data_IF_625216095627
#
_entry.id   IF_625216095627
#
_cell.length_a   1.000
_cell.length_b   1.000
_cell.length_c   1.000
_cell.angle_alpha   90.00
_cell.angle_beta   90.00
_cell.angle_gamma   90.00
#
_symmetry.space_group_name_H-M   'P 1'
#
loop_
_entity.id
_entity.type
_entity.pdbx_description
1 polymer ?
#
# COMPACT_ATOMS: atom_id res chain seq x y z
N UNK A 1 4.57 -19.53 4.83
CA UNK A 1 5.78 -19.09 3.32
C UNK A 1 4.56 -18.46 1.98
N UNK A 2 5.54 -18.27 1.42
CA UNK A 2 4.74 -17.38 0.47
C UNK A 2 3.66 -18.20 -0.37
N UNK A 3 2.53 -17.96 -0.59
CA UNK A 3 1.20 -18.53 -0.54
C UNK A 3 1.19 -19.26 -2.44
N UNK A 4 2.05 -18.42 -3.09
CA UNK A 4 2.11 -18.70 -4.83
C UNK A 4 1.83 -17.49 -5.58
N UNK A 5 1.80 -17.19 -6.46
CA UNK A 5 1.66 -16.67 -7.50
C UNK A 5 -0.04 -15.93 -7.73
N UNK A 6 -1.09 -17.14 -7.41
CA UNK A 6 -2.04 -17.76 -7.77
C UNK A 6 -3.12 -16.16 -7.00
N UNK A 7 -3.20 -16.35 -5.99
CA UNK A 7 -4.08 -14.95 -5.01
C UNK A 7 -3.62 -13.35 -5.24
N UNK A 8 -2.45 -12.96 -6.42
CA UNK A 8 -2.10 -11.82 -6.57
C UNK A 8 -2.28 -12.00 -8.37
N UNK A 9 -3.04 -12.83 -9.20
CA UNK A 9 -3.19 -12.58 -10.70
C UNK A 9 -3.82 -11.15 -10.65
N UNK A 10 -3.76 -10.79 -11.55
CA UNK A 10 -4.48 -9.52 -12.45
C UNK A 10 -3.64 -8.00 -12.19
N UNK A 11 -3.82 -7.42 -11.68
CA UNK A 11 -3.67 -5.84 -11.13
C UNK A 11 -2.20 -5.74 -10.57
N UNK A 12 -2.82 -6.39 -9.56
CA UNK A 12 -1.41 -6.74 -8.01
C UNK A 12 0.15 -7.12 -8.94
N UNK A 13 0.00 -7.90 -9.92
CA UNK A 13 1.33 -8.76 -10.30
C UNK A 13 1.81 -8.21 -11.99
N UNK A 14 0.72 -7.64 -12.63
CA UNK A 14 0.53 -7.46 -14.08
C UNK A 14 2.04 -6.94 -14.72
N UNK A 15 2.68 -6.17 -13.89
CA UNK A 15 3.95 -5.32 -14.50
C UNK A 15 4.96 -6.06 -13.68
N UNK A 16 4.86 -7.48 -13.39
CA UNK A 16 5.88 -8.14 -12.59
C UNK A 16 6.39 -9.22 -13.46
N UNK A 17 7.64 -9.20 -14.26
CA UNK A 17 8.05 -10.47 -15.28
C UNK A 17 8.81 -11.74 -14.36
N UNK A 18 8.66 -12.66 -14.69
CA UNK A 18 9.16 -14.05 -14.28
C UNK A 18 10.30 -13.72 -13.56
N UNK A 19 11.16 -13.15 -13.94
CA UNK A 19 12.49 -12.61 -12.98
C UNK A 19 12.13 -12.09 -11.72
N UNK A 20 11.43 -10.99 -11.65
CA UNK A 20 10.92 -10.22 -10.45
C UNK A 20 10.53 -11.22 -9.78
N UNK A 21 9.16 -11.81 -10.57
CA UNK A 21 8.64 -12.99 -9.41
C UNK A 21 9.03 -13.75 -8.79
N UNK A 22 10.15 -15.05 -9.49
CA UNK A 22 10.97 -15.61 -9.46
C UNK A 22 12.01 -14.74 -7.71
N UNK A 23 12.61 -14.17 -8.02
CA UNK A 23 13.49 -13.56 -6.99
C UNK A 23 12.32 -12.71 -5.59
N UNK A 24 11.14 -12.33 -6.00
CA UNK A 24 10.08 -11.45 -4.63
C UNK A 24 9.47 -12.82 -4.13
N UNK A 25 9.62 -13.60 -4.50
CA UNK A 25 8.91 -15.49 -4.09
C UNK A 25 10.51 -15.77 -3.31
N UNK A 26 11.85 -16.25 -3.68
CA UNK A 26 12.39 -16.67 -2.99
C UNK A 26 13.09 -15.65 -1.84
N UNK A 27 12.86 -14.31 -2.17
CA UNK A 27 12.83 -13.43 -0.66
C UNK A 27 11.71 -13.36 0.17
N UNK A 28 10.88 -13.59 -0.01
CA UNK A 28 9.47 -13.91 0.69
C UNK A 28 9.83 -14.56 2.07
N UNK A 29 9.86 -13.46 3.03
CA UNK A 29 9.94 -14.42 4.68
C UNK A 29 8.33 -14.16 5.01
N UNK A 30 8.01 -15.50 5.73
CA UNK A 30 6.77 -15.49 6.02
C UNK A 30 6.76 -14.96 7.64
N UNK A 31 5.33 -14.01 7.23
CA UNK A 31 5.21 -12.81 8.60
C UNK A 31 3.99 -13.60 10.10
N UNK A 32 4.78 -14.00 11.19
CA UNK A 32 3.89 -14.84 12.24
C UNK A 32 2.57 -14.19 12.43
N UNK A 33 1.81 -15.31 12.67
CA UNK A 33 0.67 -15.10 12.59
C UNK A 33 -0.33 -14.04 13.42
N UNK A 34 0.23 -14.31 14.54
CA UNK A 34 0.36 -13.11 15.33
C UNK A 34 0.72 -11.48 14.83
N UNK A 35 1.31 -11.51 14.41
CA UNK A 35 1.54 -10.10 13.77
C UNK A 35 0.11 -9.51 12.76
N UNK A 36 -0.13 -10.72 11.96
CA UNK A 36 -1.21 -10.55 10.92
C UNK A 36 -2.80 -10.30 11.54
N UNK A 37 -3.04 -10.93 12.86
CA UNK A 37 -4.41 -11.11 13.49
C UNK A 37 -3.66 -10.51 14.87
N UNK A 38 -3.21 -9.84 15.39
CA UNK A 38 -2.88 -9.11 16.27
C UNK A 38 -3.84 -7.63 16.45
N UNK A 39 -4.23 -7.38 18.01
CA UNK A 39 -5.34 -6.45 17.64
C UNK A 39 -4.94 -5.32 18.49
N UNK A 40 -4.40 -4.26 17.77
CA UNK A 40 -4.12 -3.05 17.54
C UNK A 40 -4.81 -2.00 18.40
N UNK A 41 -4.18 -1.32 19.53
CA UNK A 41 -5.44 -0.29 20.30
C UNK A 41 -4.67 1.12 20.18
N UNK A 42 -5.34 1.92 19.46
CA UNK A 42 -4.56 3.43 19.37
C UNK A 42 -5.25 3.93 20.45
N UNK A 43 -5.43 4.87 21.41
CA UNK A 43 -5.90 5.61 22.37
C UNK A 43 -5.77 7.33 22.13
N UNK A 44 -4.51 7.75 21.32
CA UNK A 44 -3.75 9.14 21.30
C UNK A 44 -4.84 9.14 20.27
N UNK A 45 -5.26 10.58 20.08
CA UNK A 45 -6.58 10.86 19.02
C UNK A 45 -5.84 12.20 17.93
N UNK A 46 -4.45 12.23 18.93
CA UNK A 46 -3.34 13.31 17.85
C UNK A 46 -3.04 12.62 16.20
N UNK A 47 -3.10 11.23 16.50
CA UNK A 47 -2.76 10.71 15.39
C UNK A 47 -3.19 11.25 14.09
N UNK A 48 -5.18 10.89 14.48
CA UNK A 48 -5.61 12.24 13.22
C UNK A 48 -5.26 13.25 12.82
N UNK A 49 -4.62 14.21 12.97
CA UNK A 49 -4.11 14.98 12.85
C UNK A 49 -2.22 15.14 11.82
N UNK A 50 -2.32 13.57 12.02
CA UNK A 50 -0.58 12.98 11.10
C UNK A 50 -1.32 13.13 9.65
N UNK A 51 -0.80 14.22 8.61
CA UNK A 51 -0.84 13.87 7.23
C UNK A 51 -0.85 12.65 6.64
N UNK A 52 -1.22 12.50 5.92
CA UNK A 52 -1.40 10.79 4.99
C UNK A 52 -1.41 10.95 3.37
N UNK A 53 -0.47 10.15 2.95
CA UNK A 53 -0.94 10.03 1.56
C UNK A 53 -0.98 8.54 1.59
N UNK A 54 -2.13 8.27 0.59
CA UNK A 54 -2.00 7.20 0.19
C UNK A 54 -1.53 6.66 -1.27
N UNK A 55 -0.66 6.19 -1.78
CA UNK A 55 -0.37 5.67 -3.11
C UNK A 55 -1.00 4.81 -3.90
N UNK A 56 -1.30 4.61 -4.73
CA UNK A 56 -2.42 4.28 -5.54
C UNK A 56 -1.82 3.04 -6.35
N UNK A 57 -1.20 1.79 -6.35
CA UNK A 57 -0.57 1.10 -7.39
C UNK A 57 -1.81 0.77 -8.74
N UNK A 58 -2.20 -0.41 -7.91
CA UNK A 58 -3.21 -1.67 -8.98
C UNK A 58 -4.53 -1.15 -8.41
N UNK A 59 -4.59 0.04 -7.90
CA UNK A 59 -6.42 0.89 -8.02
C UNK A 59 -6.08 2.12 -8.29
N UNK A 60 -7.00 3.13 -8.03
CA UNK A 60 -7.06 4.37 -8.71
C UNK A 60 -7.47 5.13 -6.96
N UNK A 61 -7.20 6.40 -7.39
CA UNK A 61 -7.71 7.38 -6.33
C UNK A 61 -9.14 7.32 -5.91
N UNK A 62 -9.85 7.04 -6.79
CA UNK A 62 -11.18 6.58 -7.15
C UNK A 62 -12.38 6.12 -6.51
N UNK A 63 -11.01 4.45 -6.48
CA UNK A 63 -11.80 3.28 -5.72
C UNK A 63 -10.86 3.60 -4.26
N UNK A 64 -9.83 4.28 -4.21
CA UNK A 64 -9.65 4.11 -2.14
C UNK A 64 -10.21 5.37 -1.82
N UNK A 65 -10.60 6.13 -2.42
CA UNK A 65 -12.04 6.76 -1.88
C UNK A 65 -13.22 6.19 -1.70
N UNK A 66 -13.60 5.53 -2.59
CA UNK A 66 -15.49 4.69 -2.01
C UNK A 66 -14.53 3.94 -1.01
N UNK A 67 -13.69 3.32 -1.38
CA UNK A 67 -13.48 2.31 0.28
C UNK A 67 -13.71 3.09 1.59
N UNK A 68 -12.51 4.04 1.82
CA UNK A 68 -12.97 5.03 2.77
C UNK A 68 -13.73 5.27 2.87
N UNK A 69 -14.73 5.85 1.68
CA UNK A 69 -16.55 6.30 2.42
C UNK A 69 -17.38 4.94 2.68
N UNK A 70 -17.02 4.04 1.95
CA UNK A 70 -17.64 2.50 2.42
C UNK A 70 -17.47 2.10 4.13
N UNK A 71 -16.19 2.82 4.58
CA UNK A 71 -15.82 2.78 5.87
C UNK A 71 -15.18 1.37 6.22
N UNK A 72 -14.52 0.69 4.70
CA UNK A 72 -13.72 -0.53 4.74
C UNK A 72 -12.14 0.10 5.23
N UNK A 73 -11.97 1.09 5.43
CA UNK A 73 -10.47 2.11 6.18
C UNK A 73 -10.88 3.17 7.06
N UNK A 74 -11.59 2.33 7.88
CA UNK A 74 -12.09 3.47 9.10
C UNK A 74 -11.07 4.02 9.67
N UNK A 75 -9.64 4.28 9.54
CA UNK A 75 -8.84 4.91 10.21
C UNK A 75 -8.58 5.80 9.83
N UNK A 76 -8.93 5.80 8.33
CA UNK A 76 -8.43 6.87 7.36
C UNK A 76 -9.69 7.58 6.97
N UNK A 77 -10.88 7.45 7.63
CA UNK A 77 -11.89 8.31 7.35
C UNK A 77 -12.14 8.95 8.30
N UNK A 78 -11.13 8.94 9.12
CA UNK A 78 -11.15 9.68 10.28
C UNK A 78 -9.99 10.47 10.80
N UNK A 79 -8.86 10.59 9.45
CA UNK A 79 -7.95 11.31 9.36
C UNK A 79 -8.19 12.42 8.72
N UNK A 80 -7.65 13.74 9.23
CA UNK A 80 -8.15 15.10 9.31
C UNK A 80 -7.05 15.41 7.13
N UNK A 81 -6.23 14.97 6.95
CA UNK A 81 -5.40 14.94 5.96
C UNK A 81 -5.14 13.76 5.19
N UNK A 82 -5.61 13.59 4.45
CA UNK A 82 -5.22 12.47 3.38
C UNK A 82 -5.30 12.77 2.03
N UNK A 83 -4.24 12.81 1.79
CA UNK A 83 -3.75 13.29 -0.08
C UNK A 83 -3.92 11.79 -0.37
N UNK A 84 -4.12 11.68 -2.10
CA UNK A 84 -3.90 10.50 -2.49
C UNK A 84 -2.92 10.45 -4.43
N UNK A 85 -1.64 9.84 -3.90
CA UNK A 85 -1.04 9.81 -5.25
C UNK A 85 -1.24 8.50 -6.15
N UNK A 86 -1.68 8.69 -7.34
CA UNK A 86 -1.33 7.78 -8.29
C UNK A 86 -0.26 7.08 -8.90
N UNK A 87 0.61 5.92 -8.98
CA UNK A 87 1.31 5.73 -9.87
C UNK A 87 0.71 3.73 -10.74
N UNK A 88 1.34 4.60 -12.30
CA UNK A 88 0.67 3.40 -12.71
C UNK A 88 1.50 1.62 -12.62
N UNK A 89 1.29 1.14 -11.70
CA UNK A 89 2.25 -0.10 -11.87
C UNK A 89 1.17 -1.17 -10.43
N UNK A 90 1.71 -2.17 -10.41
CA UNK A 90 1.17 -3.84 -9.57
C UNK A 90 1.41 -3.29 -8.27
N UNK A 91 1.01 -4.11 -7.28
CA UNK A 91 1.56 -3.36 -6.09
C UNK A 91 2.73 -3.69 -5.16
N UNK A 92 3.80 -3.95 -6.36
CA UNK A 92 4.87 -3.82 -5.73
C UNK A 92 6.01 -2.56 -6.71
N UNK A 93 5.14 -1.26 -6.44
CA UNK A 93 5.74 -0.39 -7.29
C UNK A 93 7.32 -0.40 -6.84
N UNK A 94 7.99 -0.95 -5.28
CA UNK A 94 9.14 -0.37 -4.91
C UNK A 94 9.80 -1.45 -6.00
N UNK A 95 9.59 -2.46 -6.40
CA UNK A 95 10.52 -2.93 -7.64
C UNK A 95 10.29 -2.94 -8.55
N UNK A 96 8.62 -2.85 -9.22
CA UNK A 96 9.04 -2.72 -10.49
C UNK A 96 8.95 -0.52 -10.88
N UNK A 97 8.54 0.14 -10.07
CA UNK A 97 8.78 1.32 -10.43
C UNK A 97 9.89 2.53 -8.92
N UNK A 98 10.48 1.88 -8.97
CA UNK A 98 11.30 2.73 -7.49
C UNK A 98 11.55 3.65 -7.66
N UNK A 99 12.17 4.43 -8.65
CA UNK A 99 12.95 6.29 -8.95
C UNK A 99 11.16 6.99 -8.73
N UNK A 100 9.87 6.20 -9.51
CA UNK A 100 8.88 6.99 -9.43
C UNK A 100 8.13 7.00 -8.46
N UNK A 101 8.11 5.67 -7.29
CA UNK A 101 7.71 5.84 -6.17
C UNK A 101 8.85 6.62 -4.96
N UNK A 102 10.06 6.83 -5.18
CA UNK A 102 10.85 7.47 -4.34
C UNK A 102 10.41 8.73 -4.55
N UNK A 103 10.42 9.54 -5.66
CA UNK A 103 9.94 10.71 -6.41
C UNK A 103 8.71 11.10 -5.30
N UNK A 104 8.01 10.25 -5.60
CA UNK A 104 6.16 10.10 -4.46
C UNK A 104 6.26 10.37 -3.11
N UNK A 105 7.50 9.43 -2.67
CA UNK A 105 7.40 9.65 -1.21
C UNK A 105 8.51 11.00 -1.01
N UNK A 106 9.03 11.52 -1.77
CA UNK A 106 10.23 12.39 -1.40
C UNK A 106 9.39 13.74 -1.37
N UNK A 107 8.24 13.82 -2.36
CA UNK A 107 7.36 15.24 -2.48
C UNK A 107 6.81 14.98 -1.30
N UNK A 108 5.92 13.78 -0.94
CA UNK A 108 5.30 13.71 0.33
C UNK A 108 6.00 13.92 1.65
N UNK A 109 7.22 13.71 1.52
CA UNK A 109 8.20 14.37 2.97
C UNK A 109 8.53 15.69 2.77
N UNK A 110 7.92 16.40 1.68
CA UNK A 110 8.76 18.43 1.39
C UNK A 110 7.37 18.86 2.13
N UNK A 111 6.24 18.42 1.85
CA UNK A 111 4.65 19.24 2.07
C UNK A 111 4.54 19.07 3.53
N UNK A 112 5.41 18.21 4.38
CA UNK A 112 5.18 18.31 5.95
C UNK A 112 5.63 19.11 6.89
#
# INVERSE_FOLDING_TARGET
PFPGWEPFQGPDAADLDETARHELAAAAIPVPEAVARGVVRLSDERRYDVPVVVVCPEFTPAQAREWIGAGDVPELARAKHVDFADIDSGHWPMITKPAELARILAAAAEEN
#
